data_IF_842666552828
#
_entry.id   IF_842666552828
#
_cell.length_a   1.000
_cell.length_b   1.000
_cell.length_c   1.000
_cell.angle_alpha   90.00
_cell.angle_beta   90.00
_cell.angle_gamma   90.00
#
_symmetry.space_group_name_H-M   'P 1'
#
loop_
_entity.id
_entity.type
_entity.pdbx_description
1 polymer ?
#
# COMPACT_ATOMS: atom_id res chain seq x y z
N UNK A 1 9.74 26.72 2.82
CA UNK A 1 10.33 25.57 3.41
C UNK A 1 10.00 24.38 1.84
N UNK A 2 11.08 23.69 1.39
CA UNK A 2 10.64 22.68 0.75
C UNK A 2 9.15 21.51 1.36
N UNK A 3 7.88 21.58 0.90
CA UNK A 3 7.34 20.56 1.72
C UNK A 3 8.03 19.07 1.39
N UNK A 4 8.06 18.57 2.69
CA UNK A 4 8.85 17.13 2.15
C UNK A 4 7.56 15.91 1.93
N UNK A 5 7.32 15.66 0.67
CA UNK A 5 6.68 14.99 -0.27
C UNK A 5 7.12 13.50 0.18
N UNK A 6 6.67 13.11 1.34
CA UNK A 6 6.59 11.53 2.25
C UNK A 6 5.41 11.17 1.17
N UNK A 7 5.85 9.85 1.25
CA UNK A 7 5.45 8.18 0.73
C UNK A 7 4.72 7.10 1.74
N UNK A 8 3.78 6.59 1.31
CA UNK A 8 4.34 5.26 1.99
C UNK A 8 4.13 4.33 0.33
N UNK A 9 5.09 3.76 0.15
CA UNK A 9 5.08 3.06 -0.87
C UNK A 9 5.39 0.97 -0.73
N UNK A 10 4.64 0.44 -1.91
CA UNK A 10 5.11 -0.97 -1.49
C UNK A 10 5.03 -1.70 -3.42
N UNK A 11 6.20 -2.10 -3.26
CA UNK A 11 6.21 -3.57 -4.36
C UNK A 11 5.51 -4.23 -4.23
N UNK A 12 4.80 -5.36 -4.47
CA UNK A 12 3.70 -6.33 -4.43
C UNK A 12 3.70 -7.14 -5.70
N UNK A 13 3.63 -8.60 -6.03
CA UNK A 13 2.85 -9.04 -6.74
C UNK A 13 1.21 -8.95 -7.22
N UNK A 14 0.81 -8.73 -8.36
CA UNK A 14 -0.88 -8.76 -8.74
C UNK A 14 -1.40 -9.39 -7.86
N UNK A 15 -1.19 -10.40 -7.64
CA UNK A 15 -1.57 -11.62 -6.89
C UNK A 15 -1.86 -10.97 -5.39
N UNK A 16 -0.77 -10.69 -5.00
CA UNK A 16 -0.57 -10.11 -3.29
C UNK A 16 -1.60 -9.02 -2.60
N UNK A 17 -1.08 -8.44 -4.12
CA UNK A 17 -2.55 -6.97 -4.06
C UNK A 17 -4.10 -7.38 -3.92
N UNK A 18 -4.22 -8.26 -4.37
CA UNK A 18 -5.59 -9.10 -4.89
C UNK A 18 -5.87 -9.26 -3.30
N UNK A 19 -4.86 -10.18 -2.62
CA UNK A 19 -4.75 -11.27 -1.22
C UNK A 19 -4.92 -9.58 -0.20
N UNK A 20 -4.56 -8.64 -0.48
CA UNK A 20 -4.07 -7.70 0.55
C UNK A 20 -5.60 -6.37 0.57
N UNK A 21 -5.79 -6.32 -0.77
CA UNK A 21 -7.24 -5.60 -0.27
C UNK A 21 -8.23 -6.56 -0.07
N UNK A 22 -8.41 -7.78 -0.34
CA UNK A 22 -9.47 -8.57 0.59
C UNK A 22 -9.42 -8.65 1.85
N UNK A 23 -8.21 -8.58 2.03
CA UNK A 23 -7.64 -8.60 4.10
C UNK A 23 -8.09 -7.34 4.11
N UNK A 24 -7.47 -6.66 3.66
CA UNK A 24 -7.97 -4.91 4.48
C UNK A 24 -9.78 -4.82 4.95
N UNK A 25 -10.45 -5.18 3.10
CA UNK A 25 -11.93 -5.11 3.10
C UNK A 25 -12.64 -5.93 4.22
N UNK A 26 -12.39 -7.26 4.53
CA UNK A 26 -11.93 -7.87 6.19
C UNK A 26 -12.64 -6.94 7.21
N UNK A 27 -11.34 -6.16 7.10
CA UNK A 27 -10.61 -5.39 8.32
C UNK A 27 -11.34 -4.56 8.53
N UNK A 28 -11.65 -3.43 7.83
CA UNK A 28 -12.61 -2.14 7.30
C UNK A 28 -14.11 -2.62 8.02
N UNK A 29 -14.46 -3.51 7.39
CA UNK A 29 -15.98 -4.02 7.49
C UNK A 29 -16.73 -3.75 6.37
N UNK A 30 -16.49 -3.69 5.70
CA UNK A 30 -17.18 -3.70 4.29
C UNK A 30 -16.15 -3.21 2.91
N UNK A 31 -17.01 -3.79 1.88
CA UNK A 31 -16.58 -3.71 0.29
C UNK A 31 -16.33 -1.95 -0.13
N UNK A 32 -17.71 -1.30 0.36
CA UNK A 32 -18.25 -0.08 0.24
C UNK A 32 -17.41 0.86 1.08
N UNK A 33 -16.77 0.43 2.19
CA UNK A 33 -15.92 1.36 3.10
C UNK A 33 -14.70 1.36 2.55
N UNK A 34 -14.34 0.20 1.88
CA UNK A 34 -12.87 0.11 1.46
C UNK A 34 -12.41 0.93 0.36
N UNK A 35 -13.49 0.89 -0.72
CA UNK A 35 -13.35 1.82 -1.87
C UNK A 35 -13.74 3.35 -1.94
N UNK A 36 -14.22 3.54 -0.76
CA UNK A 36 -14.18 4.85 -0.31
C UNK A 36 -12.86 5.03 0.69
N UNK A 37 -12.30 4.72 0.95
CA UNK A 37 -11.04 4.65 1.68
C UNK A 37 -9.77 5.40 0.87
N UNK A 38 -8.84 6.26 1.78
CA UNK A 38 -7.60 6.69 1.52
C UNK A 38 -6.82 5.89 1.18
N UNK A 39 -7.07 4.07 1.44
CA UNK A 39 -6.42 2.88 1.34
C UNK A 39 -6.48 2.32 -0.05
N UNK A 40 -7.50 2.38 -0.98
CA UNK A 40 -7.84 2.47 -1.57
C UNK A 40 -7.36 2.93 -2.83
N UNK A 41 -7.31 4.10 -2.67
CA UNK A 41 -6.63 5.54 -3.31
C UNK A 41 -5.15 5.50 -4.28
N UNK A 42 -4.28 4.27 -3.98
CA UNK A 42 -2.94 4.43 -4.69
C UNK A 42 -2.74 4.89 -5.78
N UNK A 43 -1.16 5.24 -5.84
CA UNK A 43 -0.91 5.92 -7.15
C UNK A 43 -0.33 4.72 -7.55
N UNK A 44 -0.18 4.04 -8.96
CA UNK A 44 0.34 3.27 -9.34
C UNK A 44 1.68 4.01 -10.03
N UNK A 45 3.04 3.83 -9.61
CA UNK A 45 4.10 4.14 -10.04
C UNK A 45 5.50 3.47 -11.58
N UNK A 46 4.93 2.00 -10.93
CA UNK A 46 5.25 0.79 -12.26
C UNK A 46 4.78 -0.25 -12.36
N UNK A 47 5.12 -1.21 -13.24
CA UNK A 47 4.88 -2.28 -13.30
C UNK A 47 5.34 -3.34 -13.87
N UNK A 48 5.62 -4.12 -13.88
CA UNK A 48 6.91 -5.18 -14.80
C UNK A 48 6.42 -6.42 -14.62
N UNK A 49 6.14 -7.15 -15.56
CA UNK A 49 5.09 -8.55 -15.43
C UNK A 49 4.48 -8.50 -14.92
N UNK A 50 4.25 -9.47 -13.34
CA UNK A 50 3.10 -9.67 -12.62
C UNK A 50 3.21 -8.53 -11.24
N UNK A 51 4.80 -7.84 -11.48
CA UNK A 51 4.81 -7.19 -10.25
C UNK A 51 4.51 -5.75 -10.76
N UNK A 52 3.66 -4.90 -9.30
CA UNK A 52 3.56 -3.58 -9.37
C UNK A 52 4.13 -2.73 -8.25
N UNK A 53 4.31 -1.58 -8.60
CA UNK A 53 5.01 -0.44 -7.56
C UNK A 53 3.82 0.28 -6.93
N UNK A 54 2.86 0.54 -5.89
CA UNK A 54 2.17 1.49 -5.76
C UNK A 54 2.31 2.57 -4.62
N UNK A 55 1.94 3.26 -4.27
CA UNK A 55 2.00 4.07 -2.76
C UNK A 55 0.98 5.26 -2.82
N UNK A 56 0.83 5.75 -1.74
CA UNK A 56 -0.18 6.78 -1.25
C UNK A 56 0.74 8.08 -0.27
N UNK A 57 0.04 9.18 -0.63
CA UNK A 57 1.12 10.21 0.23
C UNK A 57 0.84 9.90 1.46
N UNK A 58 1.64 9.96 2.45
CA UNK A 58 1.63 9.68 3.84
C UNK A 58 0.59 10.25 4.59
N UNK A 59 0.57 11.36 4.34
CA UNK A 59 -0.87 12.49 5.21
C UNK A 59 -2.13 11.62 4.85
N UNK A 60 -2.41 10.67 4.07
CA UNK A 60 -3.48 10.56 3.58
C UNK A 60 -3.23 9.03 3.76
N UNK A 61 -2.71 8.37 3.70
CA UNK A 61 -2.70 7.04 4.27
C UNK A 61 -2.60 6.92 6.05
N UNK A 62 -2.41 7.62 6.68
CA UNK A 62 -2.35 8.16 8.14
C UNK A 62 -3.38 9.05 8.23
N UNK A 63 -4.62 9.50 7.74
CA UNK A 63 -5.63 10.24 7.91
C UNK A 63 -6.72 9.38 8.27
N UNK A 64 -6.80 7.97 8.40
CA UNK A 64 -7.56 7.36 9.09
C UNK A 64 -6.72 6.54 9.54
N UNK A 65 -6.43 6.28 11.23
CA UNK A 65 -5.64 5.18 11.75
C UNK A 65 -6.46 4.29 12.16
N UNK A 66 -7.49 3.57 12.07
CA UNK A 66 -8.63 2.34 11.66
C UNK A 66 -7.68 1.67 10.50
N UNK A 67 -8.13 2.78 9.15
CA UNK A 67 -7.76 1.70 8.20
C UNK A 67 -6.45 1.95 7.50
N UNK A 68 -4.75 2.94 8.09
CA UNK A 68 -3.91 2.54 8.46
C UNK A 68 -3.50 1.34 8.85
N UNK A 69 -4.29 1.21 10.64
CA UNK A 69 -3.73 -0.09 11.08
C UNK A 69 -4.41 -1.58 9.97
N UNK A 70 -5.49 -1.50 9.66
CA UNK A 70 -6.08 -2.76 8.54
C UNK A 70 -4.98 -2.89 7.57
N UNK A 71 -4.47 -1.44 7.01
CA UNK A 71 -3.40 -2.40 5.76
C UNK A 71 -2.06 -2.82 6.74
N UNK A 72 -1.80 -2.43 7.69
CA UNK A 72 -0.38 -2.92 8.41
C UNK A 72 -0.93 -4.15 9.25
N UNK A 73 -2.28 -4.35 9.60
CA UNK A 73 -2.36 -5.91 10.07
C UNK A 73 -2.89 -6.93 8.78
N UNK A 74 -3.03 -6.61 7.67
CA UNK A 74 -3.15 -7.17 6.57
C UNK A 74 -1.78 -7.31 6.04
N UNK A 75 -1.04 -6.69 5.98
CA UNK A 75 0.51 -6.92 5.44
C UNK A 75 1.25 -8.35 6.18
N UNK A 76 0.42 -8.38 7.48
CA UNK A 76 1.29 -10.03 8.14
C UNK A 76 0.66 -10.82 7.73
N UNK A 77 -0.35 -11.23 6.71
CA UNK A 77 -1.27 -11.94 5.91
C UNK A 77 -0.57 -12.31 4.81
N UNK A 78 0.15 -11.34 4.47
CA UNK A 78 0.89 -11.63 3.12
C UNK A 78 1.93 -12.87 3.23
N UNK A 79 3.00 -12.44 4.04
CA UNK A 79 3.68 -13.54 5.12
C UNK A 79 3.26 -14.86 5.31
N UNK A 80 2.25 -14.95 5.94
CA UNK A 80 1.44 -16.58 6.21
C UNK A 80 1.23 -17.09 4.83
N UNK A 81 0.91 -16.53 3.55
CA UNK A 81 0.33 -17.42 2.16
C UNK A 81 1.44 -17.26 1.40
N UNK A 82 2.66 -16.96 2.16
CA UNK A 82 3.94 -16.72 1.28
C UNK A 82 4.11 -15.92 -0.17
N UNK A 83 3.33 -14.38 -0.14
CA UNK A 83 3.09 -13.60 -0.64
C UNK A 83 4.13 -12.55 -0.90
N UNK A 84 5.46 -12.16 -1.91
CA UNK A 84 6.58 -11.27 -1.83
C UNK A 84 5.87 -9.92 -1.69
N UNK A 85 6.65 -9.11 -0.59
CA UNK A 85 6.18 -7.79 -1.02
C UNK A 85 7.65 -7.08 -0.05
N UNK A 86 7.35 -5.91 -0.71
CA UNK A 86 8.58 -4.81 -0.46
C UNK A 86 7.62 -3.82 0.43
N UNK A 87 7.85 -3.01 1.15
CA UNK A 87 6.87 -1.75 1.89
C UNK A 87 8.27 -1.10 2.56
N UNK A 88 8.22 0.40 2.00
CA UNK A 88 9.09 1.69 2.38
C UNK A 88 8.46 2.51 2.68
N UNK A 89 8.82 3.63 3.85
CA UNK A 89 8.31 4.92 3.92
C UNK A 89 9.25 5.59 3.67
N UNK A 90 9.13 7.38 3.12
CA UNK A 90 9.90 7.92 3.23
C UNK A 90 9.61 9.11 2.16
N UNK A 91 10.74 9.77 2.00
CA UNK A 91 10.72 10.50 0.59
C UNK A 91 10.26 10.32 -0.87
N UNK A 92 9.64 10.78 -1.82
CA UNK A 92 8.58 9.91 -2.49
C UNK A 92 9.57 9.64 -3.71
N UNK A 93 10.79 11.13 -3.97
CA UNK A 93 11.86 9.83 -4.97
C UNK A 93 12.64 8.61 -4.63
N UNK A 94 13.09 8.97 -3.14
CA UNK A 94 14.21 7.94 -3.37
C UNK A 94 12.93 6.86 -2.57
N UNK A 95 11.67 6.38 -2.37
CA UNK A 95 11.30 5.64 -2.22
C UNK A 95 10.67 4.44 -3.58
N UNK A 96 10.55 5.71 -4.40
CA UNK A 96 9.91 5.18 -5.75
C UNK A 96 10.96 4.47 -6.68
N UNK A 97 12.52 5.23 -6.41
CA UNK A 97 13.73 4.75 -6.98
C UNK A 97 14.30 3.47 -6.58
N UNK A 98 14.04 3.04 -5.00
CA UNK A 98 14.36 1.71 -4.11
C UNK A 98 13.27 0.85 -4.58
N UNK A 99 11.62 1.03 -4.69
CA UNK A 99 11.73 -0.02 -5.10
C UNK A 99 10.95 -0.24 -7.24
N UNK A 100 11.68 0.68 -7.64
CA UNK A 100 11.80 0.05 -9.16
C UNK A 100 13.09 -0.23 -9.47
N UNK A 101 13.99 -0.40 -8.80
CA UNK A 101 15.17 -1.41 -9.04
C UNK A 101 14.60 -2.42 -8.84
#
# INVERSE_FOLDING_TARGET
MKTQNNIVGLKITEKGLGILNLEIMKRIGSPAKYIKSKIANYRIFGKKGDVVVIGWKEKDFYKNPIHANAFHNSLKQLDTKEAPYVYITGNEEKVIESLLQ
#
